data_IF_355399907630
#
_entry.id   IF_355399907630
#
_cell.length_a   1.000
_cell.length_b   1.000
_cell.length_c   1.000
_cell.angle_alpha   90.00
_cell.angle_beta   90.00
_cell.angle_gamma   90.00
#
_symmetry.space_group_name_H-M   'P 1'
#
loop_
_entity.id
_entity.type
_entity.pdbx_description
1 polymer ?
#
# COMPACT_ATOMS: atom_id res chain seq x y z
N UNK A 1 -2.76 12.35 -2.46
CA UNK A 1 -3.11 13.43 -1.00
C UNK A 1 -2.57 13.41 -0.31
N UNK A 2 -1.63 14.55 0.00
CA UNK A 2 -1.14 14.71 1.29
C UNK A 2 -1.67 14.65 2.74
N UNK A 3 -1.13 13.92 3.72
CA UNK A 3 -1.56 13.88 5.26
C UNK A 3 -0.36 13.65 6.18
N UNK A 4 -0.25 14.28 7.40
CA UNK A 4 0.42 14.05 8.12
C UNK A 4 0.44 12.90 8.87
N UNK A 5 1.45 11.57 8.61
CA UNK A 5 1.52 10.43 9.51
C UNK A 5 1.54 10.93 10.75
N UNK A 6 0.87 10.27 11.85
CA UNK A 6 0.59 10.36 13.20
C UNK A 6 1.96 9.45 14.13
N UNK A 7 2.52 8.91 13.51
CA UNK A 7 3.65 8.06 13.69
C UNK A 7 4.76 8.38 13.93
N UNK A 8 5.10 9.23 12.46
CA UNK A 8 6.69 9.29 12.35
C UNK A 8 6.39 11.13 12.15
N UNK A 9 5.57 11.36 12.25
CA UNK A 9 5.20 13.24 12.21
C UNK A 9 5.69 13.83 10.97
N UNK A 10 5.47 12.98 10.05
CA UNK A 10 6.33 13.31 8.12
C UNK A 10 5.17 13.49 7.40
N UNK A 11 5.26 14.85 6.67
CA UNK A 11 4.51 14.62 5.34
C UNK A 11 4.40 13.32 4.44
N UNK A 12 3.38 12.76 4.38
CA UNK A 12 2.97 11.42 3.81
C UNK A 12 1.96 11.70 2.02
N UNK A 13 2.07 11.16 1.18
CA UNK A 13 1.29 10.85 -0.07
C UNK A 13 0.89 9.91 -0.09
N UNK A 14 -0.51 9.54 -0.39
CA UNK A 14 -1.58 8.35 -0.92
C UNK A 14 -2.17 8.82 -1.85
N UNK A 15 -2.21 8.22 -2.89
CA UNK A 15 -3.18 7.39 -4.10
C UNK A 15 -4.61 7.23 -3.19
N UNK A 16 -5.55 8.19 -3.68
CA UNK A 16 -6.71 8.10 -2.93
C UNK A 16 -8.47 7.94 -4.22
N UNK A 17 -7.86 7.32 -5.17
CA UNK A 17 -8.90 7.13 -5.98
C UNK A 17 -9.48 6.23 -6.03
N UNK A 18 -11.17 5.82 -6.20
CA UNK A 18 -11.89 5.21 -5.64
C UNK A 18 -11.73 3.42 -5.56
N UNK A 19 -11.17 3.02 -6.61
CA UNK A 19 -10.56 1.75 -6.45
C UNK A 19 -9.53 0.94 -5.51
N UNK A 20 -8.50 2.00 -5.56
CA UNK A 20 -7.06 2.29 -4.83
C UNK A 20 -7.54 2.14 -3.24
N UNK A 21 -8.18 3.22 -3.29
CA UNK A 21 -8.91 3.08 -1.52
C UNK A 21 -9.77 2.19 -1.17
N UNK A 22 -10.39 1.44 -2.10
CA UNK A 22 -11.29 0.22 -1.42
C UNK A 22 -10.36 -1.27 -1.71
N UNK A 23 -9.52 -0.86 -2.49
CA UNK A 23 -8.61 -2.27 -2.16
C UNK A 23 -7.77 -2.18 -1.26
N UNK A 24 -7.00 -0.55 -0.87
CA UNK A 24 -6.04 -0.88 0.07
C UNK A 24 -6.86 -1.42 1.26
N UNK A 25 -8.29 -0.75 1.93
CA UNK A 25 -8.77 -0.71 3.14
C UNK A 25 -9.44 -2.50 3.20
N UNK A 26 -9.73 -3.25 2.22
CA UNK A 26 -9.67 -4.56 2.02
C UNK A 26 -8.28 -5.56 2.62
N UNK A 27 -7.77 -4.71 1.94
CA UNK A 27 -6.18 -5.54 2.15
C UNK A 27 -5.58 -5.54 3.24
N UNK A 28 -6.12 -4.47 4.17
CA UNK A 28 -5.04 -4.18 5.32
C UNK A 28 -6.49 -4.23 6.59
N UNK A 29 -7.55 -4.50 5.81
CA UNK A 29 -8.84 -4.60 7.01
C UNK A 29 -8.88 -3.27 7.94
N UNK A 30 -8.56 -2.17 7.24
CA UNK A 30 -8.66 -1.41 8.13
C UNK A 30 -9.56 -0.14 6.99
N UNK A 31 -10.84 0.78 7.67
CA UNK A 31 -11.63 1.08 7.28
C UNK A 31 -11.39 3.01 7.39
N UNK A 32 -10.35 3.30 8.23
CA UNK A 32 -10.00 4.53 8.40
C UNK A 32 -8.98 5.26 7.96
N UNK A 33 -7.99 4.32 6.87
CA UNK A 33 -7.57 4.70 5.90
C UNK A 33 -7.81 4.81 4.15
N UNK A 34 -7.39 6.25 4.14
CA UNK A 34 -8.30 7.03 3.10
C UNK A 34 -7.55 6.21 1.92
N UNK A 35 -6.73 5.93 1.68
CA UNK A 35 -5.77 5.11 -0.06
C UNK A 35 -4.64 4.51 0.42
N UNK A 36 -4.09 4.40 -0.43
CA UNK A 36 -2.68 3.49 -0.51
C UNK A 36 -1.33 4.44 0.20
N UNK A 37 -0.99 4.40 0.65
CA UNK A 37 0.72 5.21 0.71
C UNK A 37 1.64 4.80 0.06
N UNK A 38 2.45 5.98 -0.86
CA UNK A 38 3.56 6.05 -1.43
C UNK A 38 4.77 6.07 -0.61
N UNK A 39 5.66 5.18 -1.22
CA UNK A 39 6.82 5.24 -0.67
C UNK A 39 7.33 6.68 -0.10
N UNK A 40 8.28 7.48 0.64
CA UNK A 40 8.79 8.18 1.02
C UNK A 40 10.33 8.90 1.24
N UNK A 41 11.41 7.30 1.14
CA UNK A 41 12.32 7.39 0.35
C UNK A 41 13.04 8.15 -0.71
N UNK A 42 14.08 8.52 -0.56
CA UNK A 42 14.73 9.34 -1.51
C UNK A 42 14.76 9.16 -2.86
N UNK A 43 14.72 7.84 -3.57
CA UNK A 43 14.88 7.78 -4.91
C UNK A 43 13.60 7.02 -5.30
N UNK A 44 12.82 6.52 -4.39
CA UNK A 44 11.27 5.71 -5.16
C UNK A 44 10.26 7.00 -4.30
N UNK A 45 10.45 8.12 -3.94
CA UNK A 45 9.55 8.85 -3.62
C UNK A 45 8.28 9.04 -4.91
N UNK A 46 7.06 9.05 -3.66
CA UNK A 46 5.89 9.25 -5.00
C UNK A 46 5.91 8.42 -6.12
N UNK A 47 6.54 7.22 -5.99
CA UNK A 47 6.07 6.50 -7.59
C UNK A 47 5.85 4.81 -7.60
N UNK A 48 6.29 4.67 -5.81
CA UNK A 48 6.35 3.25 -5.73
C UNK A 48 4.87 3.45 -4.40
N UNK A 49 4.94 2.28 -3.98
CA UNK A 49 3.89 1.71 -3.26
C UNK A 49 5.11 1.91 -1.50
N UNK A 50 4.18 2.45 -0.69
CA UNK A 50 5.13 2.29 1.04
C UNK A 50 5.29 0.77 1.41
N UNK A 51 6.60 0.52 1.58
CA UNK A 51 7.24 -1.01 1.76
C UNK A 51 6.39 -1.40 2.73
N UNK A 52 6.53 -0.80 3.92
CA UNK A 52 6.11 -0.98 5.40
C UNK A 52 4.68 -1.76 5.36
N UNK A 53 3.72 -1.54 4.46
CA UNK A 53 2.19 -1.43 4.51
C UNK A 53 2.32 -2.33 3.48
N UNK A 54 3.23 -2.69 2.23
CA UNK A 54 2.92 -3.04 0.79
C UNK A 54 4.19 -4.15 0.86
N UNK A 55 4.88 -4.63 1.83
CA UNK A 55 5.65 -5.87 1.12
C UNK A 55 5.80 -6.62 0.59
N UNK A 56 6.79 -7.01 -0.51
CA UNK A 56 6.34 -7.61 -2.22
C UNK A 56 5.29 -7.51 -2.73
N UNK A 57 5.00 -6.31 -3.17
CA UNK A 57 3.92 -6.13 -4.07
C UNK A 57 4.81 -5.70 -5.21
N UNK A 58 4.28 -6.13 -6.58
CA UNK A 58 5.21 -5.66 -7.53
C UNK A 58 5.55 -3.63 -7.62
N UNK A 59 5.09 -2.99 -7.38
CA UNK A 59 5.28 -1.64 -7.17
C UNK A 59 5.60 -1.01 -5.74
N UNK A 60 6.04 -2.67 -4.67
CA UNK A 60 6.98 -1.71 -3.81
C UNK A 60 8.17 -1.87 -3.83
N UNK A 61 9.10 -0.49 -3.29
CA UNK A 61 10.76 -0.16 -3.71
C UNK A 61 11.36 -1.04 -3.58
N UNK A 62 11.44 -1.82 -2.68
CA UNK A 62 12.27 -3.25 -2.82
C UNK A 62 11.71 -4.82 -3.51
N UNK A 63 12.56 -4.97 -4.05
CA UNK A 63 12.75 -6.12 -4.56
C UNK A 63 12.82 -7.36 -3.67
N UNK A 64 11.21 -7.94 -2.97
CA UNK A 64 11.84 -8.65 -2.57
C UNK A 64 12.84 -10.24 -3.59
N UNK A 65 12.59 -11.18 -2.47
CA UNK A 65 12.99 -12.27 -3.04
C UNK A 65 12.14 -12.70 -4.42
N UNK A 66 12.62 -12.97 -5.94
CA UNK A 66 11.88 -13.23 -7.12
C UNK A 66 10.36 -14.06 -7.12
N UNK A 67 10.56 -15.11 -6.03
CA UNK A 67 8.99 -15.70 -6.05
C UNK A 67 8.26 -14.67 -4.45
N UNK A 68 8.35 -13.44 -3.87
CA UNK A 68 7.85 -12.77 -3.04
C UNK A 68 7.32 -11.35 -3.73
N UNK A 69 7.68 -10.79 -4.89
CA UNK A 69 7.00 -10.19 -5.90
C UNK A 69 5.38 -10.17 -6.26
N UNK A 70 4.59 -9.71 -6.66
CA UNK A 70 3.33 -10.12 -6.87
C UNK A 70 2.61 -8.89 -7.35
N UNK A 71 1.67 -9.21 -8.22
CA UNK A 71 1.32 -8.57 -9.11
C UNK A 71 -0.20 -8.54 -8.23
N UNK A 72 -0.35 -7.55 -7.10
CA UNK A 72 -1.66 -7.66 -6.04
C UNK A 72 -2.87 -7.12 -6.98
N UNK A 73 -4.32 -7.01 -6.11
CA UNK A 73 -5.20 -6.01 -6.40
C UNK A 73 -4.67 -4.45 -6.31
N UNK A 74 -3.91 -4.26 -5.51
CA UNK A 74 -3.83 -3.05 -4.98
C UNK A 74 -3.13 -1.97 -6.91
N UNK A 75 -2.07 -2.88 -7.06
CA UNK A 75 -1.52 -2.28 -8.81
C UNK A 75 -2.75 -2.49 -9.73
N UNK A 76 -3.40 -3.25 -9.86
CA UNK A 76 -4.21 -3.12 -10.78
C UNK A 76 -5.06 -2.07 -10.30
N UNK A 77 -6.22 -1.76 -9.48
CA UNK A 77 -6.43 -0.91 -8.85
C UNK A 77 -6.37 0.56 -9.49
N UNK A 78 -4.91 0.82 -9.23
CA UNK A 78 -4.57 1.54 -9.32
C UNK A 78 -4.04 1.99 -10.92
N UNK A 79 -3.98 1.08 -11.71
CA UNK A 79 -3.87 0.76 -13.14
C UNK A 79 -5.67 1.26 -13.58
N UNK A 80 -6.61 0.63 -13.05
CA UNK A 80 -7.84 0.73 -13.75
C UNK A 80 -8.08 1.85 -13.47
N UNK A 81 -8.22 2.55 -12.22
CA UNK A 81 -8.26 4.07 -11.82
C UNK A 81 -7.74 5.00 -12.70
N UNK A 82 -6.64 5.17 -13.51
CA UNK A 82 -5.65 5.52 -14.72
C UNK A 82 -6.87 5.92 -15.54
N UNK A 83 -7.96 5.08 -15.85
CA UNK A 83 -8.25 5.07 -17.26
C UNK A 83 -7.82 4.18 -18.30
N UNK A 84 -6.38 4.11 -18.57
CA UNK A 84 -5.87 3.66 -19.69
C UNK A 84 -6.67 2.02 -19.42
N UNK A 85 -6.83 1.37 -18.73
CA UNK A 85 -6.69 -0.33 -18.51
C UNK A 85 -7.87 -0.56 -18.09
N UNK A 86 -8.81 -1.76 -18.64
CA UNK A 86 -9.79 -2.38 -17.92
C UNK A 86 -9.18 -3.67 -17.84
N UNK A 87 -9.05 -3.89 -15.99
CA UNK A 87 -8.69 -5.08 -15.80
C UNK A 87 -9.61 -6.00 -15.12
N UNK A 88 -8.63 -7.56 -15.51
CA UNK A 88 -9.33 -8.64 -14.78
C UNK A 88 -8.27 -9.16 -13.76
N UNK A 89 -9.67 -8.91 -12.59
CA UNK A 89 -8.94 -9.44 -11.51
C UNK A 89 -9.02 -10.96 -10.83
N UNK A 90 -9.05 -12.04 -12.12
CA UNK A 90 -9.00 -13.20 -12.11
C UNK A 90 -8.19 -13.99 -11.86
N UNK A 91 -7.94 -14.51 -10.98
CA UNK A 91 -6.18 -15.33 -10.82
C UNK A 91 -5.09 -14.21 -10.11
N UNK A 92 -5.19 -12.80 -9.74
CA UNK A 92 -4.64 -12.07 -9.08
C UNK A 92 -4.06 -12.85 -7.59
N UNK A 93 -2.75 -12.78 -7.46
CA UNK A 93 -2.04 -13.20 -6.07
C UNK A 93 -2.34 -12.43 -4.98
N UNK A 94 -3.53 -13.03 -4.20
CA UNK A 94 -3.70 -12.02 -2.60
C UNK A 94 -2.64 -12.11 -1.87
N UNK A 95 -1.83 -10.97 -1.51
CA UNK A 95 -0.55 -10.56 -0.71
C UNK A 95 -0.90 -11.23 0.90
N UNK A 96 -0.16 -11.96 1.19
CA UNK A 96 -0.38 -12.25 2.51
C UNK A 96 0.19 -11.39 3.38
N UNK A 97 0.88 -10.33 2.82
CA UNK A 97 1.14 -9.36 3.84
C UNK A 97 0.74 -8.69 4.36
N UNK A 98 0.63 -8.24 5.60
CA UNK A 98 -0.78 -7.17 5.67
C UNK A 98 -2.08 -7.51 5.62
N UNK A 99 -2.51 -8.68 5.65
CA UNK A 99 -3.65 -9.06 4.87
C UNK A 99 -4.67 -9.19 6.29
N UNK A 100 -5.55 -8.23 6.39
CA UNK A 100 -6.25 -8.06 7.57
C UNK A 100 -5.72 -7.87 8.55
N UNK A 101 -4.40 -7.18 8.80
CA UNK A 101 -3.51 -6.67 10.12
C UNK A 101 -4.17 -5.68 10.32
N UNK A 102 -5.22 -5.45 10.11
CA UNK A 102 -5.90 -3.97 11.20
C UNK A 102 -5.33 -2.52 11.16
N UNK A 103 -5.99 -1.48 11.59
CA UNK A 103 -6.23 -0.18 11.74
C UNK A 103 -4.58 -0.01 12.63
N UNK A 104 -4.01 -0.44 13.29
CA UNK A 104 -3.07 -0.77 14.20
C UNK A 104 -1.80 -0.88 13.47
N UNK A 105 -1.44 -1.87 12.74
CA UNK A 105 -0.77 -2.24 11.89
C UNK A 105 -0.49 -1.00 10.79
N UNK A 106 -1.83 -0.15 9.76
CA UNK A 106 -1.69 0.86 9.42
C UNK A 106 -1.29 2.33 9.96
N UNK A 107 -1.93 2.53 10.90
CA UNK A 107 -1.50 4.08 11.38
C UNK A 107 -0.65 3.89 12.53
N UNK A 108 0.00 3.31 13.03
CA UNK A 108 0.39 3.17 14.34
C UNK A 108 2.34 3.09 14.07
N UNK A 109 3.06 3.66 15.15
CA UNK A 109 4.48 3.06 14.77
C UNK A 109 4.50 1.34 14.73
N UNK A 110 5.47 1.53 13.94
CA UNK A 110 5.97 -0.13 13.78
C UNK A 110 6.38 -0.92 15.17
N UNK A 111 7.15 -0.13 15.89
CA UNK A 111 7.49 -0.41 17.26
C UNK A 111 6.95 0.45 18.11
N UNK A 112 6.24 0.31 19.05
CA UNK A 112 5.05 0.97 20.23
C UNK A 112 6.40 1.46 21.24
N UNK A 113 7.17 0.09 21.90
CA UNK A 113 8.08 0.20 22.77
C UNK A 113 9.83 0.16 22.30
N UNK A 114 10.82 0.88 22.63
CA UNK A 114 11.79 0.40 22.82
C UNK A 114 12.30 -0.44 23.64
N UNK A 115 12.22 -1.58 23.34
CA UNK A 115 12.84 -2.88 24.45
C UNK A 115 13.62 -3.55 22.60
#
# INVERSE_FOLDING_TARGET
KSTIDPASGKLVYNIVTPRVSQVARNLLGCHEIEGARLADGAECYGSHWHERLFFGELLSPVLASSSQNILSPLTLALMEDTGWYRVDYRGVEIPAYGLRAGCEFSTESCIQNDE
#
